data_IF_710977328796
#
_entry.id   IF_710977328796
#
_cell.length_a   1.000
_cell.length_b   1.000
_cell.length_c   1.000
_cell.angle_alpha   90.00
_cell.angle_beta   90.00
_cell.angle_gamma   90.00
#
_symmetry.space_group_name_H-M   'P 1'
#
loop_
_entity.id
_entity.type
_entity.pdbx_description
1 polymer ?
#
# COMPACT_ATOMS: atom_id res chain seq x y z
N UNK A 1 3.60 16.29 -52.91
CA UNK A 1 4.64 15.12 -52.46
C UNK A 1 4.11 14.00 -51.66
N UNK A 2 3.82 12.88 -52.24
CA UNK A 2 2.71 11.90 -51.72
C UNK A 2 3.87 11.09 -51.04
N UNK A 3 3.37 10.79 -49.84
CA UNK A 3 3.26 9.68 -48.64
C UNK A 3 2.42 8.54 -49.10
N UNK A 4 3.54 7.54 -49.31
CA UNK A 4 3.02 6.55 -49.86
C UNK A 4 1.98 5.58 -48.71
N UNK A 5 0.66 5.13 -48.59
CA UNK A 5 -0.16 4.32 -47.73
C UNK A 5 1.10 2.45 -47.82
N UNK A 6 1.34 2.49 -46.69
CA UNK A 6 1.96 1.12 -46.10
C UNK A 6 0.51 0.67 -45.63
N UNK A 7 -0.49 -0.71 -46.67
CA UNK A 7 -1.41 -1.45 -45.98
C UNK A 7 -0.27 -2.88 -45.46
N UNK A 8 -0.59 -2.91 -44.29
CA UNK A 8 -0.81 -4.48 -43.93
C UNK A 8 -1.03 -5.55 -44.50
N UNK A 9 -0.39 -6.33 -45.08
CA UNK A 9 -0.76 -7.95 -45.44
C UNK A 9 -1.10 -8.77 -44.46
N UNK A 10 -2.36 -8.79 -44.60
CA UNK A 10 -3.07 -10.06 -44.21
C UNK A 10 -2.31 -11.84 -44.92
N UNK A 11 -2.07 -11.88 -43.55
CA UNK A 11 -1.71 -13.98 -43.78
C UNK A 11 -2.73 -14.81 -44.33
N UNK A 12 -3.03 -15.41 -45.54
CA UNK A 12 -3.69 -16.30 -45.70
C UNK A 12 -4.77 -17.32 -44.95
N UNK A 13 -5.61 -17.34 -44.28
CA UNK A 13 -6.28 -18.08 -43.72
C UNK A 13 -6.26 -20.17 -44.14
N UNK A 14 -5.59 -20.86 -43.89
CA UNK A 14 -6.17 -22.53 -44.44
C UNK A 14 -7.01 -22.76 -43.83
N UNK A 15 -7.76 -23.06 -44.80
CA UNK A 15 -8.92 -24.20 -44.28
C UNK A 15 -8.83 -25.66 -44.36
N UNK A 16 -8.75 -26.06 -43.66
CA UNK A 16 -8.51 -27.80 -43.12
C UNK A 16 -10.25 -28.31 -43.61
N UNK A 17 -10.46 -29.11 -44.34
CA UNK A 17 -11.65 -29.72 -44.59
C UNK A 17 -12.14 -30.03 -43.84
N UNK A 18 -13.44 -30.01 -43.34
CA UNK A 18 -14.22 -31.18 -42.53
C UNK A 18 -14.73 -32.38 -43.06
N UNK A 19 -13.93 -33.45 -42.79
CA UNK A 19 -14.48 -34.70 -42.98
C UNK A 19 -13.88 -36.01 -42.73
N UNK A 20 -13.81 -36.49 -41.30
CA UNK A 20 -13.78 -37.92 -40.86
C UNK A 20 -13.97 -37.64 -39.61
N UNK A 21 -15.30 -37.49 -38.87
CA UNK A 21 -16.00 -38.34 -38.23
C UNK A 21 -16.10 -39.82 -38.15
N UNK A 22 -16.00 -40.91 -37.13
CA UNK A 22 -16.31 -41.67 -36.51
C UNK A 22 -15.23 -42.69 -35.59
N UNK A 23 -15.63 -42.49 -34.25
CA UNK A 23 -15.43 -43.86 -33.63
C UNK A 23 -13.91 -44.43 -32.84
N UNK A 24 -13.43 -43.43 -32.28
CA UNK A 24 -12.19 -44.20 -31.49
C UNK A 24 -11.84 -43.02 -30.27
N UNK A 25 -12.49 -42.79 -29.48
CA UNK A 25 -12.38 -41.45 -27.90
C UNK A 25 -13.16 -41.64 -26.66
N UNK A 26 -13.93 -42.42 -26.47
CA UNK A 26 -14.56 -42.52 -25.43
C UNK A 26 -13.68 -44.08 -24.69
N UNK A 27 -12.56 -44.68 -24.99
CA UNK A 27 -12.17 -45.27 -23.92
C UNK A 27 -11.14 -45.33 -22.85
N UNK A 28 -10.19 -44.51 -23.35
CA UNK A 28 -9.20 -43.82 -22.15
C UNK A 28 -9.25 -42.94 -21.65
N UNK A 29 -10.72 -41.86 -21.69
CA UNK A 29 -10.61 -41.05 -20.48
C UNK A 29 -10.94 -41.30 -19.43
N UNK A 30 -11.50 -42.68 -19.31
CA UNK A 30 -12.39 -42.99 -17.84
C UNK A 30 -11.48 -43.20 -16.86
N UNK A 31 -10.18 -43.90 -17.21
CA UNK A 31 -9.33 -44.50 -16.27
C UNK A 31 -8.37 -43.62 -16.23
N UNK A 32 -8.30 -42.31 -16.53
CA UNK A 32 -7.17 -41.44 -15.94
C UNK A 32 -7.92 -40.10 -14.48
N UNK A 33 -9.54 -40.23 -14.79
CA UNK A 33 -10.24 -39.53 -13.79
C UNK A 33 -10.14 -40.74 -12.42
N UNK A 34 -10.02 -41.57 -12.86
CA UNK A 34 -10.20 -42.99 -11.20
C UNK A 34 -8.64 -42.54 -10.56
N UNK A 35 -7.07 -42.67 -11.01
CA UNK A 35 -6.61 -42.57 -10.28
C UNK A 35 -5.86 -41.18 -9.45
N UNK A 36 -6.80 -39.93 -10.26
CA UNK A 36 -6.92 -38.48 -9.27
C UNK A 36 -7.41 -38.43 -8.15
N UNK A 37 -8.79 -39.95 -7.98
CA UNK A 37 -9.69 -39.97 -6.73
C UNK A 37 -8.62 -40.56 -5.77
N UNK A 38 -7.77 -41.47 -5.84
CA UNK A 38 -7.38 -42.27 -4.89
C UNK A 38 -6.19 -42.06 -4.06
N UNK A 39 -4.94 -41.14 -4.45
CA UNK A 39 -4.14 -40.76 -4.29
C UNK A 39 -3.92 -38.93 -4.62
N UNK A 40 -4.93 -38.39 -4.26
CA UNK A 40 -4.95 -36.45 -4.52
C UNK A 40 -4.15 -36.26 -3.04
N UNK A 41 -3.33 -35.58 -2.69
CA UNK A 41 -2.85 -34.80 -1.99
C UNK A 41 -3.57 -33.97 -0.71
N UNK A 42 -3.51 -34.50 0.03
CA UNK A 42 -4.48 -33.66 1.35
C UNK A 42 -4.69 -32.04 1.09
N UNK A 43 -5.99 -31.86 0.55
CA UNK A 43 -6.25 -30.05 0.59
C UNK A 43 -5.86 -29.30 1.61
N UNK A 44 -5.12 -29.44 2.55
CA UNK A 44 -4.12 -29.34 3.98
C UNK A 44 -3.13 -28.20 3.23
N UNK A 45 -2.53 -28.19 2.51
CA UNK A 45 -1.08 -28.14 1.75
C UNK A 45 -1.01 -27.14 0.76
N UNK A 46 -2.40 -26.64 0.59
CA UNK A 46 -2.23 -25.83 -0.83
C UNK A 46 -2.71 -23.99 -0.77
N UNK A 47 -3.10 -23.51 0.86
CA UNK A 47 -3.11 -22.34 1.41
C UNK A 47 -1.67 -22.10 1.61
N UNK A 48 -0.70 -22.02 1.61
CA UNK A 48 0.53 -21.69 1.91
C UNK A 48 1.75 -21.58 0.76
N UNK A 49 0.71 -20.61 -0.27
CA UNK A 49 1.66 -20.38 -1.49
C UNK A 49 1.20 -19.03 -1.71
N UNK A 50 0.19 -18.51 -1.32
CA UNK A 50 -0.02 -16.99 -1.20
C UNK A 50 0.45 -16.04 -0.37
N UNK A 51 1.44 -16.13 0.21
CA UNK A 51 2.40 -15.44 1.35
C UNK A 51 4.38 -15.15 0.41
N UNK A 52 4.34 -15.08 -0.71
CA UNK A 52 5.40 -14.89 -1.19
C UNK A 52 4.93 -13.91 -2.23
N UNK A 53 4.34 -12.99 -2.38
CA UNK A 53 3.34 -11.95 -3.42
C UNK A 53 3.76 -10.82 -2.69
N UNK A 54 4.28 -10.28 -2.03
CA UNK A 54 3.93 -8.71 -1.43
C UNK A 54 5.82 -8.75 -1.14
N UNK A 55 6.47 -8.92 -1.77
CA UNK A 55 7.98 -8.46 -1.33
C UNK A 55 8.85 -8.19 -2.74
N UNK A 56 7.84 -7.67 -3.68
CA UNK A 56 8.51 -7.39 -4.70
C UNK A 56 7.56 -5.82 -5.67
N UNK A 57 7.21 -4.91 -4.88
CA UNK A 57 6.95 -3.81 -5.09
C UNK A 57 8.13 -2.85 -4.28
N UNK A 58 8.56 -2.40 -5.09
CA UNK A 58 9.77 -1.16 -5.50
C UNK A 58 11.26 -1.39 -4.95
N UNK A 59 11.83 -1.19 -5.80
CA UNK A 59 12.91 -0.89 -5.63
C UNK A 59 13.00 0.16 -5.48
N UNK A 60 13.06 1.15 -4.92
CA UNK A 60 13.19 2.99 -4.65
C UNK A 60 14.20 2.60 -4.67
N UNK A 61 14.62 3.52 -5.51
CA UNK A 61 16.26 4.47 -5.51
C UNK A 61 16.86 4.77 -3.55
N UNK A 62 17.19 4.03 -3.14
CA UNK A 62 18.19 4.55 -1.57
C UNK A 62 18.24 5.99 -1.35
N UNK A 63 16.83 6.83 -1.32
CA UNK A 63 17.14 8.05 -0.42
C UNK A 63 17.63 7.88 0.94
N UNK A 64 18.29 8.74 1.19
CA UNK A 64 18.90 8.99 2.70
C UNK A 64 18.38 8.25 3.83
N UNK A 65 19.18 7.59 4.80
CA UNK A 65 18.43 6.58 5.17
C UNK A 65 16.50 6.75 6.20
N UNK A 66 15.89 6.67 5.19
CA UNK A 66 14.51 6.47 6.36
C UNK A 66 14.48 6.06 7.20
N UNK A 67 14.77 6.45 8.39
CA UNK A 67 14.73 5.79 9.64
C UNK A 67 13.48 5.14 10.22
N UNK A 68 12.30 4.95 9.50
CA UNK A 68 11.36 4.28 9.55
C UNK A 68 10.98 3.66 8.37
N UNK A 69 10.73 2.50 8.22
CA UNK A 69 9.94 1.87 7.35
C UNK A 69 8.75 2.15 6.86
N UNK A 70 8.71 1.72 5.22
CA UNK A 70 7.19 2.08 4.52
C UNK A 70 6.36 2.36 5.92
N UNK A 71 5.35 3.24 5.91
CA UNK A 71 4.21 3.34 7.04
C UNK A 71 2.90 4.29 5.73
N UNK A 72 1.49 4.09 6.20
CA UNK A 72 0.62 4.97 5.75
C UNK A 72 0.18 5.95 7.21
N UNK A 73 0.14 7.32 6.76
CA UNK A 73 -0.63 8.02 7.30
C UNK A 73 -1.61 7.81 7.74
N UNK A 74 -2.15 8.27 9.23
CA UNK A 74 -3.45 7.87 10.00
C UNK A 74 -4.35 9.41 10.47
N UNK A 75 -5.47 9.13 10.30
CA UNK A 75 -6.56 10.57 11.13
C UNK A 75 -6.41 9.96 12.38
N UNK A 76 -7.10 10.50 13.60
CA UNK A 76 -7.45 10.08 15.02
C UNK A 76 -7.97 8.87 15.08
N UNK A 77 -9.34 8.54 14.11
CA UNK A 77 -9.55 7.02 13.90
C UNK A 77 -8.90 6.02 14.09
N UNK A 78 -7.56 6.83 13.27
CA UNK A 78 -7.18 5.29 12.48
C UNK A 78 -7.52 5.17 11.03
N UNK A 79 -8.30 5.48 10.46
CA UNK A 79 -8.12 5.61 9.15
C UNK A 79 -7.33 5.92 8.11
N UNK A 80 -6.62 5.60 7.18
CA UNK A 80 -5.68 5.50 6.26
C UNK A 80 -5.95 6.95 5.80
N UNK A 81 -5.21 8.06 5.32
CA UNK A 81 -4.59 9.49 4.94
C UNK A 81 -4.14 9.07 3.80
N UNK A 82 -4.19 8.82 2.39
CA UNK A 82 -3.61 8.95 1.29
C UNK A 82 -3.46 9.76 0.55
N UNK A 83 -2.87 11.06 0.17
CA UNK A 83 -2.71 12.70 -0.72
C UNK A 83 -2.38 12.13 -2.01
N UNK A 84 -1.73 11.03 -2.31
CA UNK A 84 -1.32 11.21 -3.62
C UNK A 84 -2.81 10.28 -4.57
N UNK A 85 -3.58 9.94 -4.13
CA UNK A 85 -4.49 8.82 -4.45
C UNK A 85 -5.83 9.50 -4.00
N UNK A 86 -5.92 10.84 -3.36
CA UNK A 86 -7.15 11.69 -2.61
C UNK A 86 -8.00 10.98 -1.78
N UNK A 87 -7.30 10.00 -0.85
CA UNK A 87 -8.62 8.96 0.37
C UNK A 87 -8.09 10.09 1.27
N UNK A 88 -9.09 10.56 1.75
CA UNK A 88 -9.16 11.27 3.31
C UNK A 88 -8.11 12.36 3.05
N UNK A 89 -7.73 12.94 1.74
CA UNK A 89 -6.83 14.02 1.62
C UNK A 89 -6.79 15.23 2.72
N UNK A 90 -8.06 15.59 2.85
CA UNK A 90 -8.15 16.87 3.54
C UNK A 90 -8.81 16.17 5.42
N UNK A 91 -8.54 15.19 5.95
CA UNK A 91 -8.66 14.74 6.94
C UNK A 91 -7.41 15.01 7.50
N UNK A 92 -7.06 15.54 8.76
CA UNK A 92 -5.91 15.67 9.48
C UNK A 92 -5.08 14.71 10.11
N UNK A 93 -3.89 14.50 9.98
CA UNK A 93 -3.07 13.96 10.43
C UNK A 93 -3.25 13.20 11.97
N UNK A 94 -3.09 12.14 12.64
CA UNK A 94 -2.87 11.90 13.77
C UNK A 94 -1.29 11.19 14.21
N UNK A 95 -0.28 12.34 14.57
CA UNK A 95 0.88 11.35 14.91
C UNK A 95 0.77 10.52 15.96
N UNK A 96 -0.19 10.40 16.93
CA UNK A 96 -0.78 8.97 18.10
C UNK A 96 -0.93 7.91 16.66
N UNK A 97 -1.09 7.99 16.08
CA UNK A 97 -2.46 6.71 15.69
C UNK A 97 -1.34 6.01 13.79
N UNK A 98 -0.27 7.33 13.91
CA UNK A 98 0.52 7.14 12.51
C UNK A 98 1.93 6.64 12.86
N UNK A 99 2.52 7.12 14.02
CA UNK A 99 4.19 6.89 15.19
C UNK A 99 3.79 6.25 16.34
N UNK A 100 2.66 6.52 16.99
CA UNK A 100 2.19 5.64 18.33
C UNK A 100 1.30 4.20 18.32
N UNK A 101 1.40 3.93 16.54
CA UNK A 101 0.21 3.02 16.78
C UNK A 101 0.82 1.67 17.01
N UNK A 102 0.56 0.50 17.01
CA UNK A 102 1.37 -0.80 17.52
C UNK A 102 2.80 -0.77 17.07
N UNK A 103 3.15 -0.60 17.83
CA UNK A 103 4.98 -1.18 17.21
C UNK A 103 5.93 -0.06 16.97
N UNK A 104 5.71 0.95 16.82
CA UNK A 104 6.82 2.11 15.94
C UNK A 104 7.14 2.87 16.83
N UNK A 105 6.25 3.34 17.96
CA UNK A 105 6.90 4.42 19.13
C UNK A 105 6.20 4.36 20.12
N UNK A 106 6.85 4.47 21.26
CA UNK A 106 5.89 4.89 22.36
C UNK A 106 5.47 6.47 22.49
N UNK A 107 4.15 6.53 22.50
CA UNK A 107 3.88 8.04 22.30
C UNK A 107 3.82 8.94 23.17
N UNK A 108 3.44 8.46 24.83
CA UNK A 108 3.22 8.80 25.64
C UNK A 108 4.90 9.48 25.78
N UNK A 109 6.15 8.59 25.53
CA UNK A 109 7.74 8.64 25.42
C UNK A 109 8.01 9.75 24.69
N UNK A 110 7.10 10.34 23.98
CA UNK A 110 8.00 10.69 22.89
C UNK A 110 7.15 12.43 23.23
N UNK A 111 6.12 12.50 23.48
CA UNK A 111 5.48 13.57 24.32
C UNK A 111 6.21 14.14 25.41
N UNK A 112 6.68 13.20 25.84
CA UNK A 112 7.26 13.89 27.45
C UNK A 112 8.65 14.50 26.98
N UNK A 113 9.21 14.61 25.84
CA UNK A 113 10.11 15.57 25.10
C UNK A 113 10.32 17.14 25.61
N UNK A 114 11.33 17.65 25.83
CA UNK A 114 11.45 19.31 25.94
C UNK A 114 10.72 20.22 24.77
N UNK A 115 10.42 19.51 23.84
CA UNK A 115 9.95 20.60 22.73
C UNK A 115 8.55 20.62 22.84
N UNK A 116 8.05 19.05 23.58
CA UNK A 116 6.25 19.40 23.87
C UNK A 116 6.23 19.95 25.26
N UNK A 117 7.13 19.92 25.98
CA UNK A 117 6.97 20.30 27.27
C UNK A 117 7.37 21.36 27.87
N UNK A 118 7.82 22.32 27.09
CA UNK A 118 8.62 23.35 27.27
C UNK A 118 7.77 24.45 27.39
N UNK A 119 6.99 25.44 28.29
CA UNK A 119 6.21 26.31 28.45
C UNK A 119 4.74 25.78 28.75
N UNK A 120 4.88 24.21 28.97
CA UNK A 120 3.41 23.40 29.19
C UNK A 120 2.84 24.33 30.51
N UNK A 121 1.54 24.77 30.34
CA UNK A 121 0.94 25.18 31.63
C UNK A 121 1.40 26.60 31.83
N UNK A 122 1.93 27.14 31.40
CA UNK A 122 2.98 28.41 31.56
C UNK A 122 1.58 30.02 31.05
N UNK A 123 1.30 30.97 31.67
CA UNK A 123 0.71 31.63 30.92
C UNK A 123 1.74 32.21 29.97
N UNK A 124 1.35 32.99 29.16
CA UNK A 124 1.62 33.77 27.87
C UNK A 124 1.77 35.03 28.77
N UNK A 125 2.89 35.82 28.26
CA UNK A 125 3.48 36.87 28.83
C UNK A 125 2.06 38.12 27.85
N UNK A 126 2.32 39.14 28.61
CA UNK A 126 1.19 40.26 27.61
C UNK A 126 2.27 41.04 26.69
N UNK A 127 3.80 40.95 26.74
CA UNK A 127 4.60 40.88 25.58
C UNK A 127 3.87 40.23 24.34
N UNK A 128 4.37 39.03 24.44
CA UNK A 128 4.28 37.60 23.54
C UNK A 128 2.44 37.80 23.16
N UNK A 129 1.70 37.96 24.09
CA UNK A 129 0.40 38.13 23.44
C UNK A 129 -0.06 39.53 22.51
N UNK A 130 0.85 40.26 22.35
CA UNK A 130 1.08 41.53 21.80
C UNK A 130 1.49 41.07 20.02
N UNK A 131 2.42 39.98 20.19
CA UNK A 131 3.11 40.25 18.89
C UNK A 131 2.78 38.97 18.33
N UNK A 132 2.50 37.88 18.92
CA UNK A 132 1.82 36.37 18.53
C UNK A 132 0.40 35.90 18.63
N UNK A 133 -0.57 36.46 18.37
CA UNK A 133 -2.05 36.25 18.50
C UNK A 133 -2.59 34.68 18.20
N UNK A 134 -1.79 33.72 17.52
CA UNK A 134 -1.97 32.97 17.59
C UNK A 134 -0.54 31.79 18.26
N UNK A 135 -0.14 31.93 19.60
CA UNK A 135 0.56 31.48 20.26
C UNK A 135 0.19 31.43 22.11
N UNK A 136 -0.47 30.06 22.30
CA UNK A 136 -1.51 30.17 23.35
C UNK A 136 -0.68 29.70 24.89
N UNK A 137 0.48 29.42 24.46
CA UNK A 137 2.02 29.35 25.44
C UNK A 137 3.31 29.93 25.48
N UNK A 138 4.21 29.94 26.36
CA UNK A 138 5.57 30.78 25.85
C UNK A 138 6.69 29.50 25.32
N UNK A 139 5.89 28.07 25.43
CA UNK A 139 6.88 27.15 24.61
C UNK A 139 6.13 26.73 23.34
N UNK A 140 7.60 26.31 22.82
CA UNK A 140 7.47 26.05 21.48
C UNK A 140 6.52 25.14 20.21
N UNK A 141 5.18 25.52 20.80
CA UNK A 141 3.92 25.29 20.63
C UNK A 141 3.53 26.71 19.03
N UNK A 142 3.78 25.99 17.97
CA UNK A 142 3.62 27.17 16.78
C UNK A 142 4.93 27.50 16.32
N UNK A 143 6.15 26.69 16.55
CA UNK A 143 7.25 27.00 15.42
C UNK A 143 7.78 27.86 16.23
N UNK A 144 9.60 28.59 15.94
CA UNK A 144 10.02 29.17 15.98
C UNK A 144 9.83 31.04 16.24
N UNK A 145 9.86 31.59 17.40
CA UNK A 145 9.53 32.61 17.85
C UNK A 145 11.75 33.14 17.69
#
# INVERSE_FOLDING_TARGET
MSFAKLRYMRTPQVQYSAFVQCSFRTAIFSTILLIWAVSGPDLAEATEMRSLSSTEMTKGKTSAVAVCPPFHLKDENGTIIDPLNEVNSQVPYSPKQTCGAQGCHDYAKITEGFHFQAGRGEALTDELARRYDWVTTPGYYGGRW
#
